data_IF_949953523595
#
_entry.id   IF_949953523595
#
_cell.length_a   1.000
_cell.length_b   1.000
_cell.length_c   1.000
_cell.angle_alpha   90.00
_cell.angle_beta   90.00
_cell.angle_gamma   90.00
#
_symmetry.space_group_name_H-M   'P 1'
#
loop_
_entity.id
_entity.type
_entity.pdbx_description
1 polymer ?
#
# COMPACT_ATOMS: atom_id res chain seq x y z
N UNK A 1 -57.38 48.38 11.21
CA UNK A 1 -58.90 48.29 10.97
C UNK A 1 -58.98 48.06 9.81
N UNK A 2 -59.55 46.58 9.52
CA UNK A 2 -60.61 46.45 8.16
C UNK A 2 -61.66 47.08 8.22
N UNK A 3 -61.80 48.46 6.70
CA UNK A 3 -63.20 49.14 6.52
C UNK A 3 -63.66 48.29 5.91
N UNK A 4 -64.33 46.90 5.98
CA UNK A 4 -65.35 46.25 5.35
C UNK A 4 -66.56 45.38 6.35
N UNK A 5 -67.52 45.35 5.69
CA UNK A 5 -68.55 44.97 6.58
C UNK A 5 -68.62 43.64 7.10
N UNK A 6 -68.03 42.56 5.77
CA UNK A 6 -68.32 41.25 6.01
C UNK A 6 -67.64 40.32 7.26
N UNK A 7 -66.59 41.55 7.92
CA UNK A 7 -65.81 40.15 8.69
C UNK A 7 -66.29 40.78 10.12
N UNK A 8 -66.89 41.61 10.68
CA UNK A 8 -67.42 41.54 11.94
C UNK A 8 -67.57 40.80 13.10
N UNK A 9 -68.72 39.67 12.56
CA UNK A 9 -68.65 38.58 13.00
C UNK A 9 -68.11 37.76 13.34
N UNK A 10 -66.56 37.66 12.53
CA UNK A 10 -64.95 36.87 13.19
C UNK A 10 -64.10 37.99 13.60
N UNK A 11 -64.60 38.98 13.79
CA UNK A 11 -63.42 40.11 14.99
C UNK A 11 -63.61 40.02 16.47
N UNK A 12 -62.53 39.04 17.00
CA UNK A 12 -62.44 38.95 18.10
C UNK A 12 -61.51 40.79 18.78
N UNK A 13 -62.60 40.84 19.68
CA UNK A 13 -61.83 41.75 20.21
C UNK A 13 -60.65 42.23 20.88
N UNK A 14 -59.67 42.02 20.43
CA UNK A 14 -58.03 42.32 20.93
C UNK A 14 -58.14 43.18 22.12
N UNK A 15 -58.44 42.81 23.16
CA UNK A 15 -57.44 44.18 24.38
C UNK A 15 -56.15 43.90 24.50
N UNK A 16 -55.50 44.68 24.57
CA UNK A 16 -53.75 44.38 25.08
C UNK A 16 -53.82 44.52 26.74
N UNK A 17 -53.48 43.46 27.16
CA UNK A 17 -53.28 43.34 28.51
C UNK A 17 -52.44 44.37 29.05
N UNK A 18 -52.43 45.43 29.35
CA UNK A 18 -51.42 46.51 29.90
C UNK A 18 -50.73 45.74 31.45
N UNK A 19 -51.23 44.18 31.51
CA UNK A 19 -50.20 43.61 32.89
C UNK A 19 -49.00 43.60 32.28
N UNK A 20 -48.15 44.81 32.65
CA UNK A 20 -46.69 44.37 31.85
C UNK A 20 -46.05 43.25 33.26
N UNK A 21 -45.06 42.67 32.85
CA UNK A 21 -44.55 41.82 33.84
C UNK A 21 -43.32 42.90 34.19
N UNK A 22 -43.17 42.62 35.55
CA UNK A 22 -42.42 43.82 36.22
C UNK A 22 -40.97 43.85 35.93
N UNK A 23 -40.41 45.32 35.40
CA UNK A 23 -39.46 45.32 34.79
C UNK A 23 -38.48 45.27 36.74
N UNK A 24 -37.13 44.59 36.96
CA UNK A 24 -36.47 44.51 37.37
C UNK A 24 -35.44 45.78 37.79
N UNK A 25 -36.26 47.28 37.34
CA UNK A 25 -35.34 48.53 37.44
C UNK A 25 -35.07 48.92 38.74
N UNK A 26 -35.46 48.13 39.66
CA UNK A 26 -35.57 48.88 41.70
C UNK A 26 -34.94 48.21 42.17
N UNK A 27 -34.67 47.13 42.10
CA UNK A 27 -34.79 46.01 43.38
C UNK A 27 -33.26 45.54 43.36
N UNK A 28 -31.93 45.55 43.97
CA UNK A 28 -30.87 45.61 44.60
C UNK A 28 -30.45 44.03 44.67
N UNK A 29 -31.59 42.90 44.41
CA UNK A 29 -31.75 41.95 45.67
C UNK A 29 -31.76 40.79 44.35
N UNK A 30 -30.88 40.68 43.36
CA UNK A 30 -30.76 39.88 42.05
C UNK A 30 -29.33 39.15 41.96
N UNK A 31 -29.16 37.79 42.00
CA UNK A 31 -27.78 37.23 41.59
C UNK A 31 -27.14 37.62 40.25
N UNK A 32 -26.28 38.53 40.15
CA UNK A 32 -25.38 39.09 39.02
C UNK A 32 -25.00 37.75 38.40
N UNK A 33 -24.53 36.40 39.35
CA UNK A 33 -23.85 35.27 38.30
C UNK A 33 -25.21 34.38 38.31
N UNK A 34 -25.04 34.05 37.05
CA UNK A 34 -25.92 32.85 36.79
C UNK A 34 -24.99 31.56 36.02
N UNK A 35 -25.31 30.48 36.84
CA UNK A 35 -24.93 28.74 36.10
C UNK A 35 -25.76 28.49 34.53
N UNK A 36 -24.28 28.53 34.04
CA UNK A 36 -25.15 27.47 32.36
C UNK A 36 -24.71 26.57 32.13
N UNK A 37 -25.52 25.70 31.94
CA UNK A 37 -25.26 24.63 31.12
C UNK A 37 -25.19 24.41 29.50
N UNK A 38 -24.14 24.46 28.62
CA UNK A 38 -24.72 24.51 27.43
C UNK A 38 -24.33 23.17 26.37
N UNK A 39 -25.63 22.69 25.74
CA UNK A 39 -25.59 21.98 24.92
C UNK A 39 -25.43 22.27 23.71
N UNK A 40 -24.20 21.69 22.90
CA UNK A 40 -23.95 22.12 21.84
C UNK A 40 -24.03 21.00 20.94
N UNK A 41 -24.71 21.17 19.38
CA UNK A 41 -24.44 19.74 18.64
C UNK A 41 -23.90 20.75 17.26
N UNK A 42 -22.98 20.10 16.45
CA UNK A 42 -22.32 20.90 15.25
C UNK A 42 -21.61 19.53 14.56
N UNK A 43 -21.09 20.48 12.97
CA UNK A 43 -20.31 19.61 12.15
C UNK A 43 -18.87 20.68 12.25
N UNK A 44 -18.03 19.45 11.73
CA UNK A 44 -16.41 20.22 11.63
C UNK A 44 -16.32 19.30 10.89
N UNK A 45 -16.26 20.64 9.81
CA UNK A 45 -15.67 20.31 8.29
C UNK A 45 -13.58 20.93 8.20
N UNK A 46 -12.91 19.55 7.90
CA UNK A 46 -12.02 19.74 7.76
C UNK A 46 -11.60 20.00 6.03
N UNK A 47 -11.15 21.14 6.16
CA UNK A 47 -11.09 21.93 4.91
C UNK A 47 -9.50 22.43 4.27
N UNK A 48 -8.58 22.11 5.07
CA UNK A 48 -7.60 21.80 4.88
C UNK A 48 -7.10 21.01 6.33
N UNK A 49 -5.38 20.70 5.65
CA UNK A 49 -5.17 20.00 7.19
C UNK A 49 -4.81 21.02 8.20
N UNK A 50 -4.34 21.89 7.58
CA UNK A 50 -4.24 22.94 8.71
C UNK A 50 -5.66 24.27 9.34
N UNK A 51 -6.78 24.47 8.57
CA UNK A 51 -8.14 25.00 9.02
C UNK A 51 -9.12 24.04 8.90
N UNK A 52 -9.83 24.10 9.73
CA UNK A 52 -11.23 23.51 9.75
C UNK A 52 -12.26 24.30 10.12
N UNK A 53 -13.32 24.47 9.47
CA UNK A 53 -14.70 24.95 9.49
C UNK A 53 -15.92 23.96 10.72
N UNK A 54 -16.30 25.22 11.79
CA UNK A 54 -17.47 24.40 12.37
C UNK A 54 -18.99 25.44 12.35
N UNK A 55 -19.73 24.72 11.92
CA UNK A 55 -21.28 25.44 11.83
C UNK A 55 -21.90 24.36 12.91
N UNK A 56 -22.28 25.07 14.16
CA UNK A 56 -23.11 24.19 15.09
C UNK A 56 -24.28 25.13 15.70
N UNK A 57 -24.96 24.70 16.66
CA UNK A 57 -25.86 25.14 17.39
C UNK A 57 -25.84 24.90 18.99
N UNK A 58 -26.33 25.85 19.40
CA UNK A 58 -26.23 25.34 20.81
C UNK A 58 -27.64 25.78 22.20
N UNK A 59 -27.71 24.87 22.55
CA UNK A 59 -29.08 24.97 23.66
C UNK A 59 -28.54 25.40 25.09
N UNK A 60 -28.32 26.62 25.44
CA UNK A 60 -28.27 26.85 27.00
C UNK A 60 -29.11 26.67 27.97
N UNK A 61 -28.88 25.61 29.06
CA UNK A 61 -29.95 25.93 30.00
C UNK A 61 -29.74 26.57 31.45
N UNK A 62 -30.07 27.49 31.68
CA UNK A 62 -30.20 28.57 32.34
C UNK A 62 -30.54 28.20 34.09
N UNK A 63 -29.93 28.39 35.22
CA UNK A 63 -30.89 28.44 36.39
C UNK A 63 -30.78 29.75 36.84
N UNK A 64 -31.35 30.97 36.24
CA UNK A 64 -31.96 31.80 36.13
C UNK A 64 -33.25 32.33 35.48
N UNK A 65 -34.29 33.43 36.16
CA UNK A 65 -34.67 34.03 35.34
C UNK A 65 -34.93 35.04 35.05
N UNK A 66 -33.58 35.69 34.91
CA UNK A 66 -33.43 36.89 35.01
C UNK A 66 -32.47 37.63 33.73
N UNK A 67 -32.71 36.71 32.64
CA UNK A 67 -31.48 36.75 31.61
C UNK A 67 -31.79 38.00 30.79
N UNK A 68 -33.87 37.95 30.51
CA UNK A 68 -34.07 38.79 29.70
C UNK A 68 -35.06 40.41 30.46
N UNK A 69 -34.45 40.18 31.70
CA UNK A 69 -34.58 41.47 32.71
C UNK A 69 -35.85 41.09 33.10
N UNK A 70 -36.96 40.20 32.63
CA UNK A 70 -38.58 39.74 33.48
C UNK A 70 -38.14 38.71 33.93
N UNK A 71 -39.13 38.75 35.02
CA UNK A 71 -39.20 37.73 36.03
C UNK A 71 -40.88 36.50 35.91
N UNK A 72 -40.31 35.43 35.71
CA UNK A 72 -41.22 34.66 35.53
C UNK A 72 -41.21 33.28 36.47
N UNK A 73 -41.95 32.44 36.13
CA UNK A 73 -42.50 31.16 37.30
C UNK A 73 -40.88 30.05 37.11
N UNK A 74 -39.99 30.35 36.04
CA UNK A 74 -39.43 28.92 35.42
C UNK A 74 -38.19 29.58 34.74
N UNK A 75 -37.06 28.61 35.32
CA UNK A 75 -35.46 29.10 34.48
C UNK A 75 -36.00 29.62 32.79
N UNK A 76 -34.96 30.80 32.58
CA UNK A 76 -34.48 31.25 31.07
C UNK A 76 -34.05 30.36 30.63
N UNK A 77 -34.16 30.00 29.18
CA UNK A 77 -33.34 29.19 28.08
C UNK A 77 -33.21 29.67 26.58
N UNK A 78 -32.01 29.83 26.05
CA UNK A 78 -31.80 30.68 24.89
C UNK A 78 -31.25 29.50 23.73
N UNK A 79 -31.17 30.14 22.65
CA UNK A 79 -30.47 29.27 21.38
C UNK A 79 -29.96 30.29 20.43
N UNK A 80 -28.44 29.63 20.33
CA UNK A 80 -28.09 30.42 18.97
C UNK A 80 -27.43 29.50 17.80
N UNK A 81 -27.25 29.77 17.03
CA UNK A 81 -26.29 28.81 16.16
C UNK A 81 -25.11 29.65 15.85
N UNK A 82 -24.41 28.98 16.14
CA UNK A 82 -22.73 30.04 15.41
C UNK A 82 -22.04 29.23 14.20
N UNK A 83 -21.04 29.97 13.43
CA UNK A 83 -20.31 29.82 12.40
C UNK A 83 -18.29 30.09 12.61
N UNK A 84 -17.70 29.36 12.82
CA UNK A 84 -16.21 29.52 13.27
C UNK A 84 -15.30 29.05 12.26
N UNK A 85 -14.22 29.36 12.10
CA UNK A 85 -12.95 29.09 11.50
C UNK A 85 -11.97 29.05 12.49
N UNK A 86 -11.39 28.01 12.48
CA UNK A 86 -9.92 27.49 13.35
C UNK A 86 -9.13 27.44 12.72
N UNK A 87 -7.60 28.08 12.32
CA UNK A 87 -6.95 28.06 11.87
C UNK A 87 -5.66 27.96 12.41
N UNK A 88 -4.88 26.46 12.98
CA UNK A 88 -3.76 25.86 13.03
C UNK A 88 -2.05 25.87 12.91
N UNK A 89 -1.70 27.06 13.48
CA UNK A 89 -0.54 27.33 13.07
C UNK A 89 0.45 26.47 13.28
N UNK A 90 0.86 25.44 14.24
CA UNK A 90 2.09 24.53 14.41
C UNK A 90 1.66 22.75 13.94
N UNK A 91 0.75 22.70 13.40
CA UNK A 91 0.44 21.15 13.17
C UNK A 91 1.23 20.79 12.17
N UNK A 92 2.14 20.03 12.55
CA UNK A 92 2.63 18.98 11.79
C UNK A 92 2.53 18.32 10.49
N UNK A 93 2.35 18.37 9.05
CA UNK A 93 1.98 17.97 8.26
C UNK A 93 2.43 16.48 8.40
N UNK A 94 1.42 15.78 8.20
CA UNK A 94 1.09 14.17 8.64
C UNK A 94 1.93 13.36 7.10
N UNK A 95 2.75 12.86 6.98
CA UNK A 95 3.45 12.24 5.95
C UNK A 95 2.96 11.00 5.51
N UNK A 96 2.73 10.33 4.14
CA UNK A 96 1.44 9.71 3.59
C UNK A 96 2.01 7.96 4.45
N UNK A 97 2.68 8.21 5.12
CA UNK A 97 2.87 6.88 6.11
C UNK A 97 1.44 6.39 6.88
N UNK A 98 0.53 7.33 7.33
CA UNK A 98 -0.32 7.58 8.45
C UNK A 98 -1.34 7.26 7.48
N UNK A 99 -1.92 6.53 6.30
CA UNK A 99 -3.07 6.61 5.49
C UNK A 99 -3.52 5.22 5.24
N UNK A 100 -2.39 4.03 5.36
CA UNK A 100 -2.97 2.78 5.19
C UNK A 100 -2.34 1.63 6.51
N UNK A 101 -3.55 1.27 7.41
CA UNK A 101 -3.62 0.67 8.11
C UNK A 101 -3.35 -0.90 8.26
N UNK A 102 -3.61 -1.25 6.85
CA UNK A 102 -3.69 -2.77 6.56
C UNK A 102 -2.08 -3.25 6.04
N UNK A 103 -1.35 -2.21 5.88
CA UNK A 103 0.17 -3.05 5.54
C UNK A 103 0.90 -2.21 6.37
N UNK A 104 1.21 -3.02 7.89
CA UNK A 104 2.61 -2.59 8.63
C UNK A 104 3.99 -2.73 7.71
N UNK A 105 4.25 -1.39 7.25
CA UNK A 105 5.55 -1.16 6.65
C UNK A 105 6.80 -1.76 7.54
N UNK A 106 6.69 -1.35 8.60
CA UNK A 106 7.63 -1.42 9.93
C UNK A 106 7.47 -2.98 10.17
N UNK A 107 7.30 -3.89 10.20
CA UNK A 107 7.21 -5.35 9.75
C UNK A 107 7.63 -6.15 8.72
N UNK A 108 7.85 -4.99 7.35
CA UNK A 108 8.52 -5.27 5.66
C UNK A 108 9.69 -4.53 6.19
N UNK A 109 10.17 -3.82 6.55
CA UNK A 109 11.17 -3.08 6.87
C UNK A 109 12.39 -3.64 8.03
N UNK A 110 11.75 -4.41 8.27
CA UNK A 110 12.58 -5.81 9.61
C UNK A 110 12.32 -6.96 9.22
N UNK A 111 11.95 -7.69 7.68
CA UNK A 111 11.92 -8.65 7.31
C UNK A 111 13.48 -8.92 7.11
N UNK A 112 13.35 -10.38 6.92
CA UNK A 112 14.78 -11.16 7.03
C UNK A 112 14.83 -12.53 6.36
N UNK A 113 13.82 -12.98 5.36
CA UNK A 113 13.51 -13.97 5.26
C UNK A 113 14.34 -15.25 5.13
N UNK A 114 15.73 -15.14 4.91
CA UNK A 114 16.93 -16.06 4.93
C UNK A 114 17.48 -16.17 6.49
N UNK A 115 17.49 -15.42 7.00
CA UNK A 115 17.55 -15.73 8.93
C UNK A 115 19.30 -14.74 9.09
N UNK A 116 19.77 -14.53 7.80
CA UNK A 116 21.21 -14.31 7.94
C UNK A 116 21.91 -12.98 8.83
N UNK A 117 20.88 -12.18 9.21
CA UNK A 117 20.47 -11.14 9.69
C UNK A 117 20.56 -9.69 9.03
N UNK A 118 20.36 -9.36 7.60
CA UNK A 118 20.59 -8.51 6.85
C UNK A 118 19.12 -8.35 6.46
N UNK A 119 18.51 -7.57 6.48
CA UNK A 119 16.75 -6.78 6.03
C UNK A 119 17.12 -6.92 4.74
N UNK A 120 15.90 -7.84 4.49
CA UNK A 120 15.42 -7.76 3.32
C UNK A 120 15.72 -7.06 1.82
N UNK A 121 15.23 -5.35 2.58
CA UNK A 121 15.55 -4.52 1.97
C UNK A 121 16.51 -4.00 1.24
N UNK A 122 17.75 -4.20 2.39
CA UNK A 122 19.56 -3.93 2.15
C UNK A 122 20.00 -5.21 1.98
N UNK A 123 19.44 -6.32 1.97
CA UNK A 123 19.77 -7.31 1.11
C UNK A 123 19.95 -7.55 -0.01
N UNK A 124 21.30 -8.10 -0.70
CA UNK A 124 20.97 -7.98 -2.34
C UNK A 124 21.08 -9.72 -2.73
N UNK A 125 20.81 -10.59 -1.86
CA UNK A 125 20.35 -12.14 -2.16
C UNK A 125 19.32 -12.00 -1.00
N UNK A 126 18.15 -11.88 -0.70
CA UNK A 126 17.39 -12.23 0.20
C UNK A 126 16.46 -13.91 0.60
N UNK A 127 17.44 -14.34 -0.78
CA UNK A 127 16.90 -15.73 -0.11
C UNK A 127 17.80 -17.07 -0.64
N UNK A 128 18.86 -16.60 0.41
CA UNK A 128 19.56 -18.12 0.51
C UNK A 128 19.14 -19.58 1.48
N UNK A 129 19.90 -20.32 1.30
CA UNK A 129 19.35 -21.59 1.84
C UNK A 129 19.47 -21.21 3.86
N UNK A 130 19.08 -21.43 4.55
CA UNK A 130 18.89 -21.06 6.03
C UNK A 130 20.42 -21.60 6.15
N UNK A 131 20.88 -20.45 6.81
CA UNK A 131 21.88 -20.99 7.83
C UNK A 131 23.67 -21.01 6.73
N UNK A 132 23.65 -20.42 6.07
CA UNK A 132 24.69 -20.09 5.00
C UNK A 132 25.59 -18.74 5.71
N UNK A 133 27.28 -18.93 5.50
CA UNK A 133 27.71 -17.64 6.01
C UNK A 133 27.43 -16.78 4.46
N UNK A 134 27.19 -15.85 4.77
CA UNK A 134 26.75 -13.97 3.65
C UNK A 134 28.26 -13.08 4.09
N UNK A 135 28.49 -12.57 3.30
CA UNK A 135 29.26 -11.53 3.02
C UNK A 135 28.55 -10.18 4.04
N UNK A 136 28.95 -8.74 4.03
CA UNK A 136 28.15 -7.41 4.43
C UNK A 136 27.14 -7.02 3.54
N UNK A 137 26.72 -7.88 2.54
CA UNK A 137 25.36 -7.23 1.41
C UNK A 137 24.65 -8.16 1.58
N UNK A 138 24.81 -9.75 2.25
CA UNK A 138 23.82 -10.53 2.11
C UNK A 138 24.24 -11.60 1.75
N UNK A 139 25.30 -11.61 0.36
CA UNK A 139 25.39 -12.51 -0.06
C UNK A 139 26.18 -13.53 0.13
N UNK A 140 25.69 -14.81 -0.62
CA UNK A 140 26.77 -16.03 0.47
C UNK A 140 28.04 -15.93 -0.14
N UNK A 141 28.83 -16.13 0.72
CA UNK A 141 30.95 -15.67 0.35
C UNK A 141 30.99 -16.85 -0.91
N UNK A 142 31.96 -16.80 -1.70
CA UNK A 142 32.90 -17.33 -3.03
C UNK A 142 34.29 -16.73 -2.79
N UNK A 143 35.25 -17.95 -2.18
CA UNK A 143 36.19 -17.81 -1.88
C UNK A 143 37.53 -17.37 -2.70
N UNK A 144 36.85 -18.20 -4.14
CA UNK A 144 37.95 -18.30 -5.46
C UNK A 144 37.01 -17.38 -6.51
N UNK A 145 36.28 -16.91 -6.78
CA UNK A 145 35.61 -15.76 -7.07
C UNK A 145 35.37 -16.27 -8.31
N UNK A 146 34.99 -17.74 -8.53
CA UNK A 146 34.52 -18.11 -10.01
C UNK A 146 33.06 -17.76 -10.12
N UNK A 147 32.22 -17.54 -9.17
CA UNK A 147 30.76 -17.03 -9.29
C UNK A 147 29.55 -17.93 -8.75
N UNK A 148 30.31 -19.34 -8.16
CA UNK A 148 29.71 -20.18 -7.22
C UNK A 148 29.95 -20.33 -6.20
N UNK A 149 28.92 -20.19 -5.36
CA UNK A 149 29.06 -19.88 -3.52
C UNK A 149 29.93 -21.43 -2.90
N UNK A 150 30.62 -20.55 -1.91
CA UNK A 150 31.07 -21.87 -1.41
C UNK A 150 30.84 -23.28 -0.97
N UNK A 151 28.97 -23.26 -0.63
CA UNK A 151 28.62 -24.27 -0.12
C UNK A 151 27.99 -25.11 -1.27
N UNK A 152 27.80 -24.41 -2.12
CA UNK A 152 27.51 -25.20 -3.47
C UNK A 152 28.71 -25.81 -4.60
N UNK A 153 29.71 -24.97 -4.35
CA UNK A 153 30.92 -25.21 -5.14
C UNK A 153 31.59 -26.69 -4.58
N UNK A 154 31.99 -27.36 -5.94
CA UNK A 154 32.26 -28.82 -5.20
C UNK A 154 33.97 -28.54 -5.45
N UNK A 155 34.75 -27.88 -5.76
CA UNK A 155 35.89 -27.34 -6.04
C UNK A 155 36.60 -26.15 -5.78
N UNK A 156 36.37 -25.78 -4.43
CA UNK A 156 36.44 -24.22 -3.47
C UNK A 156 37.82 -23.78 -3.62
N UNK A 157 38.54 -23.88 -4.30
CA UNK A 157 39.83 -23.43 -5.04
C UNK A 157 39.73 -23.69 -6.49
N UNK A 158 39.33 -23.22 -7.23
CA UNK A 158 39.13 -23.47 -8.93
C UNK A 158 40.44 -21.89 -8.99
N UNK A 159 41.09 -22.08 -9.90
CA UNK A 159 42.11 -20.92 -10.63
C UNK A 159 41.51 -19.79 -10.97
N UNK A 160 42.00 -18.88 -10.10
CA UNK A 160 41.39 -17.25 -10.29
C UNK A 160 41.12 -16.76 -12.01
N UNK A 161 39.74 -16.62 -12.21
CA UNK A 161 39.13 -16.65 -13.30
C UNK A 161 39.04 -17.85 -14.33
N UNK A 162 38.81 -19.25 -13.99
CA UNK A 162 38.19 -20.37 -14.19
C UNK A 162 36.84 -19.93 -14.71
N UNK A 163 36.55 -20.73 -15.80
CA UNK A 163 35.15 -20.93 -16.23
C UNK A 163 34.43 -21.98 -15.43
N UNK A 164 33.78 -21.90 -14.57
CA UNK A 164 33.02 -23.36 -14.29
C UNK A 164 31.52 -23.26 -14.56
N UNK A 165 31.33 -24.56 -14.37
CA UNK A 165 29.69 -25.16 -14.79
C UNK A 165 28.93 -24.96 -12.83
N UNK A 166 27.48 -24.79 -13.52
CA UNK A 166 26.69 -25.16 -12.02
C UNK A 166 27.08 -25.42 -10.65
N UNK A 167 28.09 -26.63 -10.85
CA UNK A 167 28.54 -27.15 -9.37
C UNK A 167 29.90 -26.94 -9.20
N UNK A 168 30.57 -25.42 -9.74
CA UNK A 168 31.38 -25.15 -9.08
C UNK A 168 33.39 -25.79 -9.95
N UNK A 169 32.54 -26.71 -11.03
CA UNK A 169 33.98 -27.55 -11.60
C UNK A 169 34.63 -27.01 -12.95
N UNK A 170 35.86 -26.86 -12.99
CA UNK A 170 36.78 -26.33 -13.82
C UNK A 170 36.51 -26.61 -14.93
N UNK A 171 35.09 -26.15 -16.39
CA UNK A 171 35.45 -26.36 -17.51
C UNK A 171 36.75 -26.72 -18.50
N UNK A 172 37.07 -27.44 -19.11
CA UNK A 172 38.29 -27.79 -19.78
C UNK A 172 38.25 -27.16 -21.20
N UNK A 173 39.35 -26.84 -21.73
CA UNK A 173 39.47 -25.68 -23.06
C UNK A 173 38.67 -26.89 -24.41
N UNK A 174 38.33 -27.73 -24.36
CA UNK A 174 37.75 -28.80 -25.28
C UNK A 174 36.21 -28.41 -24.76
N UNK A 175 35.37 -28.86 -23.49
CA UNK A 175 34.03 -28.72 -23.42
C UNK A 175 33.67 -26.83 -23.76
N UNK A 176 35.00 -25.86 -23.52
CA UNK A 176 34.72 -24.44 -23.87
C UNK A 176 34.02 -24.13 -25.28
N UNK A 177 35.08 -25.10 -25.91
CA UNK A 177 35.00 -25.18 -27.36
C UNK A 177 33.44 -25.34 -27.96
N UNK A 178 33.27 -26.66 -27.34
CA UNK A 178 31.93 -27.74 -27.71
C UNK A 178 30.69 -26.19 -27.84
N UNK A 179 30.84 -25.53 -26.34
CA UNK A 179 29.84 -24.69 -25.86
C UNK A 179 29.67 -23.47 -26.99
N UNK A 180 30.89 -22.89 -27.38
CA UNK A 180 31.01 -21.74 -28.22
C UNK A 180 30.52 -21.63 -29.70
N UNK A 181 30.47 -23.25 -29.65
CA UNK A 181 29.71 -23.97 -31.03
C UNK A 181 28.32 -23.99 -30.99
N UNK A 182 27.58 -24.23 -29.89
CA UNK A 182 26.41 -24.56 -29.61
C UNK A 182 25.50 -22.79 -29.43
N UNK A 183 26.42 -22.33 -29.34
CA UNK A 183 26.34 -20.37 -29.76
C UNK A 183 26.13 -20.30 -27.66
N UNK A 184 26.65 -21.24 -27.16
CA UNK A 184 26.30 -20.98 -25.82
C UNK A 184 27.49 -20.09 -25.03
N UNK A 185 26.91 -18.64 -24.90
CA UNK A 185 27.78 -17.97 -24.31
C UNK A 185 28.26 -17.87 -22.84
N UNK A 186 28.89 -18.60 -22.54
CA UNK A 186 29.63 -18.77 -21.33
C UNK A 186 30.11 -17.77 -20.81
N UNK A 187 29.42 -16.47 -20.66
CA UNK A 187 28.87 -15.48 -19.19
C UNK A 187 28.38 -16.07 -18.07
N UNK A 188 28.59 -15.67 -17.10
CA UNK A 188 28.22 -15.90 -15.96
C UNK A 188 26.52 -15.46 -15.90
N UNK A 189 25.98 -16.67 -16.20
CA UNK A 189 24.35 -16.18 -16.65
C UNK A 189 23.39 -15.95 -15.64
N UNK A 190 24.14 -15.79 -14.45
CA UNK A 190 23.19 -14.74 -13.30
C UNK A 190 23.04 -13.68 -13.19
N UNK A 191 23.95 -12.82 -13.56
CA UNK A 191 24.00 -11.39 -13.34
C UNK A 191 23.65 -10.64 -14.83
N UNK A 192 23.94 -11.10 -15.76
CA UNK A 192 23.47 -10.01 -17.13
C UNK A 192 22.25 -10.01 -17.29
N UNK A 193 21.59 -10.75 -16.90
CA UNK A 193 19.81 -11.22 -17.05
C UNK A 193 18.63 -10.30 -15.87
N UNK A 194 19.44 -11.22 -15.14
CA UNK A 194 19.50 -10.34 -13.59
C UNK A 194 18.87 -9.07 -13.57
N UNK A 195 19.93 -8.10 -14.38
CA UNK A 195 20.40 -6.90 -14.42
C UNK A 195 19.27 -6.03 -14.86
N UNK A 196 18.82 -7.10 -16.43
CA UNK A 196 17.70 -6.10 -17.07
C UNK A 196 16.73 -6.08 -16.59
N UNK A 197 16.05 -7.39 -16.17
CA UNK A 197 14.94 -7.42 -15.45
C UNK A 197 14.87 -6.73 -14.23
N UNK A 198 15.59 -6.06 -13.25
CA UNK A 198 15.82 -5.24 -12.12
C UNK A 198 15.96 -3.89 -12.92
N UNK A 199 16.14 -3.71 -13.44
CA UNK A 199 16.23 -2.11 -14.50
C UNK A 199 14.88 -1.85 -14.81
N UNK A 200 14.36 -2.59 -15.05
CA UNK A 200 12.94 -2.66 -15.58
C UNK A 200 11.72 -3.39 -15.64
N UNK A 201 11.20 -4.06 -14.64
CA UNK A 201 10.34 -5.00 -14.16
C UNK A 201 8.64 -4.53 -14.89
N UNK A 202 8.82 -4.68 -16.21
CA UNK A 202 7.24 -4.29 -16.43
C UNK A 202 6.54 -5.26 -17.42
N UNK A 203 5.04 -5.50 -17.58
CA UNK A 203 4.27 -6.21 -18.25
C UNK A 203 4.28 -6.06 -19.53
N UNK A 204 4.94 -4.78 -19.93
CA UNK A 204 5.23 -4.35 -21.43
C UNK A 204 6.01 -4.88 -21.87
N UNK A 205 7.17 -5.17 -20.98
CA UNK A 205 8.65 -5.86 -21.82
C UNK A 205 8.57 -7.08 -21.87
N UNK A 206 8.08 -7.98 -21.00
CA UNK A 206 7.42 -9.28 -20.49
C UNK A 206 6.77 -9.84 -22.43
N UNK A 207 5.75 -8.91 -22.33
CA UNK A 207 5.11 -8.87 -24.02
C UNK A 207 5.58 -8.86 -24.94
N UNK A 208 7.27 -7.81 -24.80
CA UNK A 208 7.36 -7.42 -26.19
C UNK A 208 8.34 -9.05 -26.22
N UNK A 209 9.19 -9.23 -25.52
CA UNK A 209 10.00 -10.56 -25.34
C UNK A 209 8.86 -11.80 -25.88
N UNK A 210 8.00 -12.02 -25.03
CA UNK A 210 7.08 -13.15 -26.02
C UNK A 210 6.67 -12.53 -27.31
N UNK A 211 6.34 -11.47 -27.76
CA UNK A 211 6.09 -11.66 -29.00
C UNK A 211 7.25 -12.05 -29.84
N UNK A 212 8.57 -11.38 -29.88
CA UNK A 212 9.45 -11.60 -30.34
C UNK A 212 9.99 -13.04 -30.56
N UNK A 213 9.68 -13.73 -29.32
CA UNK A 213 9.73 -15.09 -29.47
C UNK A 213 8.87 -15.89 -30.37
N UNK A 214 7.40 -15.93 -30.11
CA UNK A 214 6.53 -16.46 -31.08
C UNK A 214 7.08 -15.83 -32.70
N UNK A 215 7.13 -15.14 -32.66
CA UNK A 215 7.73 -14.30 -34.41
C UNK A 215 9.12 -15.39 -35.08
N UNK A 216 9.88 -15.53 -33.77
CA UNK A 216 11.17 -16.39 -34.24
C UNK A 216 10.55 -18.06 -34.12
N UNK A 217 9.76 -18.42 -33.85
CA UNK A 217 9.15 -19.80 -33.34
C UNK A 217 8.65 -19.39 -35.04
N UNK A 218 8.03 -18.81 -35.81
CA UNK A 218 7.60 -18.79 -37.13
C UNK A 218 8.23 -19.13 -38.01
N UNK A 219 9.64 -18.96 -37.88
CA UNK A 219 10.47 -18.70 -38.71
C UNK A 219 11.43 -20.27 -38.55
N UNK A 220 10.99 -21.68 -39.26
CA UNK A 220 11.86 -23.21 -39.40
C UNK A 220 13.47 -22.92 -39.33
N UNK A 221 13.93 -22.25 -39.47
CA UNK A 221 15.41 -22.20 -39.30
C UNK A 221 16.41 -21.87 -37.98
N UNK A 222 15.80 -21.76 -37.16
CA UNK A 222 16.02 -21.64 -35.54
C UNK A 222 15.43 -21.81 -34.58
N UNK A 223 15.08 -23.36 -34.77
CA UNK A 223 14.24 -24.06 -33.46
C UNK A 223 16.26 -24.51 -32.72
N UNK A 224 16.59 -23.87 -32.25
CA UNK A 224 17.13 -24.02 -30.93
C UNK A 224 16.49 -24.38 -29.98
N UNK A 225 16.59 -25.88 -29.95
CA UNK A 225 16.10 -26.70 -28.83
C UNK A 225 14.65 -26.70 -27.83
N UNK A 226 13.80 -27.19 -28.79
CA UNK A 226 12.54 -27.42 -28.07
C UNK A 226 12.78 -28.44 -26.62
N UNK A 227 13.01 -27.42 -25.31
CA UNK A 227 13.51 -28.32 -23.97
C UNK A 227 11.78 -28.58 -23.70
N UNK A 228 11.61 -30.09 -23.34
CA UNK A 228 10.19 -30.32 -22.74
C UNK A 228 10.18 -29.69 -21.59
N UNK A 229 9.04 -28.98 -21.17
CA UNK A 229 8.72 -28.46 -19.88
C UNK A 229 8.51 -29.23 -18.84
N UNK A 230 9.33 -29.15 -17.99
CA UNK A 230 9.45 -29.96 -16.61
C UNK A 230 8.21 -30.62 -16.17
N UNK A 231 8.14 -32.19 -15.27
CA UNK A 231 7.21 -32.20 -15.77
C UNK A 231 6.05 -31.49 -14.35
N UNK A 232 7.10 -31.30 -13.09
CA UNK A 232 6.77 -29.94 -11.86
C UNK A 232 6.40 -28.74 -12.64
N UNK A 233 6.40 -28.53 -13.50
CA UNK A 233 5.63 -27.00 -14.01
C UNK A 233 5.30 -26.97 -15.51
N UNK A 234 4.54 -28.32 -16.06
CA UNK A 234 3.58 -28.40 -16.36
C UNK A 234 1.88 -28.23 -15.74
N UNK A 235 1.99 -28.05 -14.84
CA UNK A 235 0.74 -27.49 -14.13
C UNK A 235 0.42 -25.92 -14.84
N UNK A 236 1.75 -25.36 -14.51
CA UNK A 236 1.59 -23.75 -15.36
C UNK A 236 1.60 -23.50 -16.67
N UNK A 237 1.38 -24.09 -17.25
CA UNK A 237 0.66 -24.53 -18.61
C UNK A 237 -0.68 -25.10 -19.46
N UNK A 238 -1.42 -23.61 -18.83
CA UNK A 238 -2.79 -23.56 -18.81
C UNK A 238 -3.17 -23.95 -20.23
N UNK A 239 -3.18 -23.93 -21.40
CA UNK A 239 -3.72 -24.20 -22.85
C UNK A 239 -2.99 -25.52 -23.36
N UNK A 240 -1.91 -26.09 -22.46
CA UNK A 240 -1.17 -27.48 -23.31
C UNK A 240 -0.49 -27.14 -24.70
N UNK A 241 0.23 -25.83 -24.70
CA UNK A 241 1.03 -25.65 -26.27
C UNK A 241 2.30 -25.99 -26.03
N UNK A 242 2.93 -26.79 -24.61
CA UNK A 242 4.18 -26.85 -24.28
C UNK A 242 4.89 -25.43 -24.59
N UNK A 243 4.75 -24.28 -24.40
CA UNK A 243 5.07 -22.98 -24.28
C UNK A 243 4.30 -22.17 -22.79
N UNK A 244 5.21 -21.64 -21.63
CA UNK A 244 4.72 -20.93 -20.82
C UNK A 244 4.83 -19.64 -21.34
N UNK A 245 3.74 -19.27 -21.56
CA UNK A 245 3.09 -17.44 -21.99
C UNK A 245 3.46 -16.48 -20.97
N UNK A 246 3.38 -15.68 -21.06
CA UNK A 246 3.99 -13.83 -19.29
C UNK A 246 2.36 -13.88 -18.94
N UNK A 247 1.45 -14.41 -19.87
CA UNK A 247 -0.13 -14.09 -19.71
C UNK A 247 -0.29 -15.98 -18.22
N UNK A 248 0.17 -16.68 -18.56
CA UNK A 248 0.23 -18.11 -18.01
C UNK A 248 0.74 -17.76 -16.70
N UNK A 249 2.37 -17.53 -16.62
CA UNK A 249 3.27 -17.00 -15.18
C UNK A 249 2.00 -15.82 -14.57
N UNK A 250 1.57 -15.08 -15.35
CA UNK A 250 0.91 -14.39 -14.35
C UNK A 250 -0.18 -14.88 -13.76
N UNK A 251 -1.11 -15.75 -14.66
CA UNK A 251 -2.24 -16.39 -13.83
C UNK A 251 -1.83 -17.33 -13.25
N UNK A 252 -0.63 -18.06 -12.99
CA UNK A 252 0.18 -19.16 -12.42
C UNK A 252 0.36 -18.49 -10.83
N UNK A 253 1.04 -16.99 -10.74
CA UNK A 253 0.79 -16.29 -9.71
C UNK A 253 -0.15 -15.67 -8.78
N UNK A 254 -1.16 -15.34 -9.50
CA UNK A 254 -2.27 -15.05 -8.92
C UNK A 254 -2.80 -16.35 -8.99
N UNK A 255 -2.94 -17.48 -9.10
CA UNK A 255 -3.35 -18.85 -8.60
C UNK A 255 -2.87 -19.08 -7.42
N UNK A 256 -1.45 -18.81 -7.31
CA UNK A 256 -0.52 -18.89 -6.20
C UNK A 256 -1.23 -18.14 -4.74
N UNK A 257 -1.33 -16.48 -5.34
CA UNK A 257 -1.93 -16.37 -3.73
C UNK A 257 -3.19 -16.22 -3.60
N UNK A 258 -4.05 -16.95 -4.26
CA UNK A 258 -5.61 -17.28 -4.36
C UNK A 258 -5.80 -18.62 -3.33
N UNK A 259 -4.37 -19.13 -3.72
CA UNK A 259 -4.14 -20.58 -2.72
C UNK A 259 -5.11 -21.64 -3.62
N UNK A 260 -5.44 -21.44 -5.05
CA UNK A 260 -5.56 -22.92 -5.84
C UNK A 260 -4.49 -23.48 -6.16
N UNK A 261 -3.31 -23.28 -6.31
CA UNK A 261 -1.93 -23.92 -6.66
C UNK A 261 -1.25 -24.42 -5.73
N UNK A 262 -0.79 -25.85 -5.61
CA UNK A 262 0.25 -25.60 -4.37
C UNK A 262 1.38 -25.67 -4.98
N UNK A 263 1.65 -24.16 -4.60
CA UNK A 263 3.02 -23.63 -5.38
C UNK A 263 4.28 -23.45 -4.75
N UNK A 264 5.81 -23.52 -4.52
CA UNK A 264 6.53 -23.47 -3.89
C UNK A 264 7.36 -21.67 -4.58
N UNK A 265 7.51 -20.68 -3.35
CA UNK A 265 8.51 -20.01 -4.00
C UNK A 265 9.27 -20.02 -5.33
N UNK A 266 10.06 -20.78 -4.75
CA UNK A 266 11.14 -21.43 -5.25
C UNK A 266 10.55 -22.25 -6.69
N UNK A 267 9.52 -22.49 -6.87
CA UNK A 267 8.72 -22.76 -8.19
C UNK A 267 8.35 -22.19 -9.03
N UNK A 268 7.69 -20.57 -8.47
CA UNK A 268 7.55 -19.73 -9.65
C UNK A 268 9.15 -19.05 -10.21
N UNK A 269 9.85 -19.25 -9.42
CA UNK A 269 11.36 -18.50 -9.84
C UNK A 269 11.45 -19.30 -11.22
N UNK A 270 11.62 -20.86 -10.81
CA UNK A 270 11.77 -21.68 -11.91
C UNK A 270 10.99 -21.76 -13.08
N UNK A 271 10.04 -21.19 -13.24
CA UNK A 271 8.87 -20.78 -13.98
C UNK A 271 9.33 -19.62 -14.85
N UNK A 272 9.74 -18.63 -14.12
CA UNK A 272 10.40 -17.40 -14.60
C UNK A 272 11.48 -17.83 -15.18
N UNK A 273 12.41 -18.69 -14.75
CA UNK A 273 13.73 -18.95 -15.31
C UNK A 273 13.42 -19.77 -16.91
N UNK A 274 12.27 -21.02 -16.60
CA UNK A 274 11.94 -21.68 -17.65
C UNK A 274 11.58 -20.83 -18.84
N UNK A 275 10.68 -20.03 -18.55
CA UNK A 275 10.37 -18.93 -19.72
C UNK A 275 11.24 -18.54 -20.87
N UNK A 276 12.30 -17.71 -20.37
CA UNK A 276 13.14 -17.36 -20.56
C UNK A 276 14.41 -18.15 -21.30
N UNK A 277 14.62 -19.82 -21.18
CA UNK A 277 14.83 -20.78 -21.38
C UNK A 277 14.73 -21.68 -22.73
N UNK A 278 13.14 -21.39 -23.06
CA UNK A 278 12.55 -22.78 -23.82
C UNK A 278 12.41 -22.14 -25.26
#
# INVERSE_FOLDING_TARGET
>A
MPETPLNIFYAYNIDRDYKYETRLGTSSEFPHNAMVVPVSYGIKLKLTSRCDANLGFSYHFTFTDYLDYVKSKANDKYFFTYASCTWHIFKKVKTEEDKNPTVNFASIDKSDADGDGIPDLDDLCPYNPKGVLVDSKGCPIDSDNDGVPDYSDKEPHSKSGAQVNTDGIELTKEKLAELKKENITVASHSDAFSDQFNKKPSAEFLKEIAAMEIEARKNPANTSANKPIPSNLKISDWNKDGFISPEEITKTIEAFFDGSIDFSAEQIHKIIDFFFEQ
#
